data_IF_754612309839
#
_entry.id   IF_754612309839
#
_cell.length_a   1.000
_cell.length_b   1.000
_cell.length_c   1.000
_cell.angle_alpha   90.00
_cell.angle_beta   90.00
_cell.angle_gamma   90.00
#
_symmetry.space_group_name_H-M   'P 1'
#
loop_
_entity.id
_entity.type
_entity.pdbx_description
1 polymer ?
#
# COMPACT_ATOMS: atom_id res chain seq x y z
N UNK A 1 -35.01 79.78 -38.67
CA UNK A 1 -34.27 79.72 -39.76
C UNK A 1 -32.74 80.17 -39.80
N UNK A 2 -31.93 79.24 -39.07
CA UNK A 2 -30.30 79.68 -39.78
C UNK A 2 -29.75 77.98 -39.33
N UNK A 3 -28.94 77.83 -40.46
CA UNK A 3 -28.46 76.34 -41.04
C UNK A 3 -27.51 76.46 -40.31
N UNK A 4 -26.63 75.65 -39.82
CA UNK A 4 -25.05 75.47 -39.33
C UNK A 4 -25.47 73.84 -39.41
N UNK A 5 -24.40 73.41 -39.75
CA UNK A 5 -23.16 73.11 -40.87
C UNK A 5 -22.81 71.60 -39.74
N UNK A 6 -22.80 70.64 -40.61
CA UNK A 6 -22.42 69.17 -40.19
C UNK A 6 -20.70 69.41 -40.43
N UNK A 7 -19.26 69.14 -39.49
CA UNK A 7 -18.27 68.88 -40.23
C UNK A 7 -17.98 68.08 -39.09
N UNK A 8 -17.32 66.55 -39.63
CA UNK A 8 -16.30 65.54 -39.41
C UNK A 8 -16.58 65.41 -38.20
N UNK A 9 -16.34 63.94 -37.63
CA UNK A 9 -14.42 63.39 -37.89
C UNK A 9 -15.03 61.70 -38.99
N UNK A 10 -14.38 61.31 -39.68
CA UNK A 10 -14.53 59.91 -40.23
C UNK A 10 -13.01 59.59 -39.36
N UNK A 11 -13.13 58.70 -38.43
CA UNK A 11 -12.11 57.68 -38.05
C UNK A 11 -11.25 56.74 -38.77
N UNK A 12 -10.80 56.80 -39.13
CA UNK A 12 -9.71 56.04 -39.46
C UNK A 12 -9.31 54.62 -38.34
N UNK A 13 -9.62 54.12 -38.19
CA UNK A 13 -8.89 52.59 -37.24
C UNK A 13 -8.44 52.05 -38.66
N UNK A 14 -7.08 52.35 -38.08
CA UNK A 14 -5.72 51.49 -38.02
C UNK A 14 -5.98 50.44 -37.10
N UNK A 15 -6.19 49.06 -37.48
CA UNK A 15 -6.52 47.91 -36.95
C UNK A 15 -4.76 47.44 -36.16
N UNK A 16 -4.19 47.85 -35.59
CA UNK A 16 -2.97 47.29 -35.36
C UNK A 16 -3.16 46.26 -35.11
N UNK A 17 -2.86 45.18 -35.92
CA UNK A 17 -2.05 44.12 -35.61
C UNK A 17 -1.15 43.51 -35.05
N UNK A 18 -1.46 43.58 -34.07
CA UNK A 18 -0.70 43.03 -32.42
C UNK A 18 -0.63 41.73 -33.17
N UNK A 19 0.44 41.48 -33.71
CA UNK A 19 0.91 39.42 -33.89
C UNK A 19 1.77 39.01 -32.40
N UNK A 20 0.46 38.78 -31.52
CA UNK A 20 0.89 38.01 -30.53
C UNK A 20 1.33 36.57 -30.88
N UNK A 21 2.70 36.04 -30.54
CA UNK A 21 3.14 34.68 -31.32
C UNK A 21 2.45 33.49 -30.05
N UNK A 22 0.83 33.18 -31.54
CA UNK A 22 0.32 31.97 -30.79
C UNK A 22 1.52 30.57 -30.33
N UNK A 23 1.39 30.82 -29.10
CA UNK A 23 2.31 29.40 -27.74
C UNK A 23 1.85 28.63 -28.61
N UNK A 24 1.91 27.68 -29.35
CA UNK A 24 1.64 26.69 -29.85
C UNK A 24 1.98 25.56 -28.58
N UNK A 25 1.15 25.69 -28.05
CA UNK A 25 0.76 24.24 -26.78
C UNK A 25 1.32 22.69 -27.27
N UNK A 26 2.51 22.55 -27.68
CA UNK A 26 2.35 21.27 -27.85
C UNK A 26 2.07 20.32 -26.84
N UNK A 27 1.10 19.72 -27.15
CA UNK A 27 0.35 18.83 -26.03
C UNK A 27 1.48 17.43 -26.28
N UNK A 28 2.28 17.35 -25.38
CA UNK A 28 2.87 16.22 -24.80
C UNK A 28 1.93 15.22 -24.59
N UNK A 29 2.02 14.21 -25.87
CA UNK A 29 1.20 12.80 -25.74
C UNK A 29 1.62 12.13 -24.59
N UNK A 30 -0.17 12.06 -23.71
CA UNK A 30 -0.40 11.89 -22.28
C UNK A 30 0.35 10.63 -22.58
N UNK A 31 1.31 9.87 -21.90
CA UNK A 31 2.10 8.83 -21.89
C UNK A 31 0.81 8.25 -21.37
N UNK A 32 0.22 6.95 -22.48
CA UNK A 32 -1.18 6.08 -22.11
C UNK A 32 -0.41 5.27 -21.26
N UNK A 33 -0.75 4.74 -19.71
CA UNK A 33 -0.39 3.89 -19.23
C UNK A 33 -0.80 2.36 -19.72
N UNK A 34 0.49 1.53 -20.14
CA UNK A 34 0.41 0.41 -20.80
C UNK A 34 -0.05 -0.08 -20.08
N UNK A 35 -1.65 -0.77 -20.93
CA UNK A 35 -2.34 -1.86 -20.71
C UNK A 35 -1.57 -2.95 -21.16
N UNK A 36 0.04 -3.41 -20.04
CA UNK A 36 0.10 -5.21 -20.73
C UNK A 36 -0.64 -5.68 -19.94
N UNK A 37 -0.97 -6.98 -20.42
CA UNK A 37 -2.03 -8.08 -19.74
C UNK A 37 -1.48 -8.26 -18.13
N UNK A 38 -1.73 -8.40 -17.46
CA UNK A 38 -0.83 -8.75 -16.47
C UNK A 38 -1.90 -10.21 -16.60
N UNK A 39 -0.27 -11.01 -16.19
CA UNK A 39 -0.17 -12.47 -16.44
C UNK A 39 -0.54 -12.80 -14.41
N UNK A 40 -1.81 -13.36 -14.15
CA UNK A 40 -1.20 -13.52 -12.97
C UNK A 40 -0.38 -13.81 -11.91
N UNK A 41 0.07 -13.62 -10.78
CA UNK A 41 1.50 -14.19 -9.87
C UNK A 41 1.39 -15.90 -9.92
N UNK A 42 2.27 -16.55 -10.35
CA UNK A 42 1.63 -17.99 -10.32
C UNK A 42 1.32 -18.47 -8.45
N UNK A 43 0.78 -18.78 -8.41
CA UNK A 43 -0.02 -19.18 -6.86
C UNK A 43 0.89 -19.76 -5.71
N UNK A 44 1.88 -20.27 -6.54
CA UNK A 44 3.05 -21.01 -5.84
C UNK A 44 4.10 -20.23 -5.48
N UNK A 45 4.08 -19.22 -6.10
CA UNK A 45 5.56 -18.13 -5.51
C UNK A 45 4.43 -17.03 -4.92
N UNK A 46 5.25 -16.46 -3.72
CA UNK A 46 4.27 -15.65 -2.78
C UNK A 46 5.33 -14.26 -2.72
N UNK A 47 5.10 -13.37 -3.28
CA UNK A 47 5.51 -11.73 -3.09
C UNK A 47 5.86 -11.83 -1.27
N UNK A 48 7.32 -11.40 -1.65
CA UNK A 48 8.01 -11.16 -0.36
C UNK A 48 8.67 -12.25 0.23
N UNK A 49 9.29 -13.41 -0.56
CA UNK A 49 9.95 -13.86 -0.22
C UNK A 49 9.75 -15.18 1.13
N UNK A 50 10.49 -15.87 1.58
CA UNK A 50 9.61 -17.01 2.40
C UNK A 50 11.46 -18.02 2.73
N UNK A 51 11.80 -18.13 3.65
CA UNK A 51 12.41 -19.50 4.20
C UNK A 51 11.58 -20.61 4.11
N UNK A 52 12.36 -21.80 3.53
CA UNK A 52 11.39 -23.00 3.13
C UNK A 52 10.93 -23.45 4.16
N UNK A 53 9.04 -23.77 4.74
CA UNK A 53 8.42 -23.75 6.12
C UNK A 53 9.09 -25.53 6.09
N UNK A 54 9.96 -26.23 5.32
CA UNK A 54 10.17 -27.90 5.66
C UNK A 54 11.16 -27.66 6.74
N UNK A 55 12.20 -26.84 6.83
CA UNK A 55 12.98 -26.28 7.70
C UNK A 55 12.57 -25.77 8.84
N UNK A 56 11.50 -25.41 9.32
CA UNK A 56 11.48 -24.54 10.43
C UNK A 56 10.86 -25.23 11.52
N UNK A 57 10.60 -24.68 12.82
CA UNK A 57 9.84 -25.54 13.83
C UNK A 57 8.72 -25.05 14.07
N UNK A 58 8.12 -24.60 12.60
CA UNK A 58 6.37 -24.22 13.21
C UNK A 58 5.88 -25.50 12.87
N UNK A 59 4.51 -25.58 13.24
CA UNK A 59 4.16 -26.84 12.94
C UNK A 59 3.32 -26.94 11.48
N UNK A 60 3.64 -27.74 10.59
CA UNK A 60 2.81 -27.61 9.10
C UNK A 60 0.91 -27.21 8.85
N UNK A 61 1.15 -26.27 7.63
CA UNK A 61 0.00 -25.76 8.02
C UNK A 61 -1.02 -25.72 6.25
N UNK A 62 -1.88 -26.04 6.21
CA UNK A 62 -2.17 -25.81 4.83
C UNK A 62 -2.40 -24.75 3.91
N UNK A 63 -1.93 -23.47 4.76
CA UNK A 63 -1.81 -22.19 3.87
C UNK A 63 -0.98 -21.78 4.61
N UNK A 64 0.13 -21.42 3.70
CA UNK A 64 1.45 -20.70 4.00
C UNK A 64 1.27 -18.86 4.56
N UNK A 65 2.24 -18.39 5.73
CA UNK A 65 2.28 -17.00 5.87
C UNK A 65 3.09 -16.28 4.36
N UNK A 66 1.48 -15.29 4.66
CA UNK A 66 1.61 -14.27 3.09
C UNK A 66 1.72 -13.02 3.64
N UNK A 67 2.45 -12.57 2.92
CA UNK A 67 2.31 -11.05 2.81
C UNK A 67 1.25 -10.49 2.14
N UNK A 68 0.69 -9.30 2.52
CA UNK A 68 -0.56 -8.92 1.56
C UNK A 68 0.27 -7.79 0.69
N UNK A 69 1.01 -8.18 -0.24
CA UNK A 69 1.68 -7.18 -0.85
C UNK A 69 1.22 -7.06 -2.86
N UNK A 70 1.87 -6.05 -3.77
CA UNK A 70 1.67 -5.89 -4.84
C UNK A 70 2.38 -7.06 -5.12
N UNK A 71 1.65 -7.28 -6.70
CA UNK A 71 2.82 -8.76 -7.04
C UNK A 71 4.22 -8.20 -7.68
N UNK A 72 4.76 -7.06 -7.79
CA UNK A 72 6.30 -6.33 -8.21
C UNK A 72 6.56 -6.34 -6.56
N UNK A 73 6.15 -6.58 -5.82
CA UNK A 73 7.17 -6.41 -4.04
C UNK A 73 6.73 -4.94 -3.54
N UNK A 74 6.72 -4.28 -4.72
CA UNK A 74 6.54 -2.57 -3.95
C UNK A 74 5.01 -2.12 -3.97
N UNK A 75 5.11 -2.11 -2.93
CA UNK A 75 3.62 -0.64 -2.51
C UNK A 75 3.99 0.43 -2.26
N UNK A 76 3.03 1.67 -2.52
CA UNK A 76 3.14 2.92 -2.34
C UNK A 76 2.19 2.80 -1.32
N UNK A 77 2.60 4.04 -0.26
CA UNK A 77 2.30 4.41 0.94
C UNK A 77 2.00 6.02 0.93
N UNK A 78 0.84 6.81 1.52
CA UNK A 78 0.78 8.42 1.40
C UNK A 78 1.25 8.47 2.87
N UNK A 79 1.11 7.73 3.69
CA UNK A 79 1.38 7.56 5.61
C UNK A 79 2.60 7.44 5.50
N UNK A 80 2.95 8.43 6.92
CA UNK A 80 4.44 8.84 7.09
C UNK A 80 4.93 7.15 8.36
N UNK A 81 3.35 6.80 8.33
CA UNK A 81 3.44 5.47 9.24
C UNK A 81 2.52 4.64 8.74
N UNK A 82 2.84 3.92 7.93
CA UNK A 82 1.90 2.68 7.36
C UNK A 82 1.58 2.00 8.13
N UNK A 83 0.59 0.88 7.44
CA UNK A 83 0.14 0.05 7.97
C UNK A 83 0.13 -1.43 7.24
N UNK A 84 0.76 -2.87 7.52
CA UNK A 84 1.10 -3.41 7.16
C UNK A 84 0.33 -4.83 7.17
N UNK A 85 -0.30 -5.92 6.12
CA UNK A 85 -1.44 -6.37 6.49
C UNK A 85 -0.64 -8.07 6.10
N UNK A 86 -1.07 -8.83 7.02
CA UNK A 86 -0.25 -10.54 6.89
C UNK A 86 -1.58 -11.42 6.97
N UNK A 87 -1.65 -12.83 6.51
CA UNK A 87 -2.18 -14.08 7.03
C UNK A 87 -1.36 -14.69 7.35
N UNK A 88 -1.56 -15.07 8.97
CA UNK A 88 -1.01 -15.90 9.55
C UNK A 88 -1.62 -16.94 9.64
N UNK A 89 -0.83 -18.48 9.24
CA UNK A 89 -1.97 -19.81 8.98
C UNK A 89 -1.62 -19.97 10.67
N UNK A 90 -1.42 -19.96 11.60
CA UNK A 90 -0.73 -20.22 12.82
C UNK A 90 -2.14 -19.75 13.76
N UNK A 91 -2.39 -21.07 14.92
CA UNK A 91 -2.62 -20.80 16.01
C UNK A 91 -2.02 -19.87 17.02
N UNK A 92 -2.35 -18.75 17.90
CA UNK A 92 -1.50 -18.39 18.83
C UNK A 92 -0.43 -18.96 19.79
N UNK A 93 -0.73 -20.07 19.87
CA UNK A 93 -0.28 -20.56 20.97
C UNK A 93 0.92 -21.36 20.45
N UNK A 94 1.23 -21.74 18.94
CA UNK A 94 1.93 -22.74 18.09
C UNK A 94 3.13 -21.27 18.21
N UNK A 95 3.12 -19.89 18.32
CA UNK A 95 4.16 -18.74 18.09
C UNK A 95 4.33 -18.12 19.30
N UNK A 96 5.87 -17.83 19.39
CA UNK A 96 6.67 -17.62 20.59
C UNK A 96 6.58 -16.70 20.63
N UNK A 97 7.09 -15.54 19.27
CA UNK A 97 6.33 -14.02 19.18
C UNK A 97 6.59 -13.87 17.88
N UNK A 98 6.18 -13.03 17.13
CA UNK A 98 6.49 -12.31 15.57
C UNK A 98 7.60 -10.80 15.95
N UNK A 99 8.36 -10.47 15.45
CA UNK A 99 9.23 -9.26 14.79
C UNK A 99 9.13 -8.70 13.38
N UNK A 100 8.82 -7.43 13.76
CA UNK A 100 8.50 -6.58 12.36
C UNK A 100 9.78 -5.15 12.18
N UNK A 101 10.05 -5.38 11.03
CA UNK A 101 11.20 -3.77 11.19
C UNK A 101 11.12 -3.68 9.76
N UNK A 102 11.61 -2.35 9.64
CA UNK A 102 11.55 -1.88 8.75
C UNK A 102 12.99 -0.79 8.45
N UNK A 103 13.50 -1.15 7.85
CA UNK A 103 15.14 -0.63 6.82
C UNK A 103 15.10 0.37 5.89
N UNK A 104 15.90 1.57 5.98
CA UNK A 104 16.27 1.63 4.72
C UNK A 104 16.61 0.99 3.67
N UNK A 105 16.18 1.07 2.12
CA UNK A 105 16.34 0.66 0.99
C UNK A 105 17.60 -0.45 0.95
N UNK A 106 19.11 -0.18 1.44
CA UNK A 106 19.83 -0.73 1.40
C UNK A 106 20.37 -1.70 2.51
N UNK A 107 19.18 -1.47 3.63
CA UNK A 107 19.17 -2.73 4.44
C UNK A 107 20.04 -2.01 5.68
N UNK A 108 20.78 -0.74 5.46
CA UNK A 108 21.69 -0.11 6.58
C UNK A 108 21.10 0.06 8.19
N UNK A 109 20.01 0.81 8.11
CA UNK A 109 19.68 1.23 8.90
C UNK A 109 18.17 1.90 9.10
N UNK A 110 18.13 0.82 10.63
CA UNK A 110 16.26 0.72 11.45
C UNK A 110 15.44 1.73 11.08
N UNK A 111 14.47 1.83 10.64
CA UNK A 111 13.79 3.09 10.77
C UNK A 111 12.32 2.72 12.04
N UNK A 112 12.38 1.72 11.64
CA UNK A 112 10.98 0.91 13.01
C UNK A 112 11.22 -0.33 13.40
N UNK A 113 11.30 -0.90 14.46
CA UNK A 113 11.88 -2.55 14.88
C UNK A 113 10.51 -2.33 16.17
N UNK A 114 9.66 -3.30 16.21
CA UNK A 114 8.67 -4.04 16.99
C UNK A 114 8.49 -6.10 17.48
N UNK A 115 8.39 -6.10 18.46
CA UNK A 115 8.15 -7.44 18.62
C UNK A 115 6.76 -7.26 19.03
N UNK A 116 5.82 -8.10 18.44
CA UNK A 116 4.20 -8.48 18.95
C UNK A 116 3.62 -9.91 19.15
N UNK A 117 2.59 -10.22 19.65
CA UNK A 117 1.80 -10.78 19.96
C UNK A 117 1.22 -11.78 19.08
N UNK A 118 0.43 -13.12 19.06
CA UNK A 118 -0.79 -12.88 18.13
C UNK A 118 -1.74 -13.74 18.87
N UNK A 119 -3.19 -13.40 18.80
CA UNK A 119 -4.12 -13.77 20.00
C UNK A 119 -5.02 -14.65 19.56
N UNK A 120 -5.69 -13.73 18.03
CA UNK A 120 -6.72 -14.37 17.44
C UNK A 120 -6.29 -14.75 16.02
N UNK A 121 -5.44 -15.81 15.98
CA UNK A 121 -4.72 -16.94 14.60
C UNK A 121 -5.41 -18.01 14.63
N UNK A 122 -5.11 -18.40 13.67
CA UNK A 122 -5.03 -17.96 12.04
C UNK A 122 -5.86 -16.95 11.77
N UNK A 123 -5.75 -15.89 10.64
CA UNK A 123 -6.27 -15.18 10.01
C UNK A 123 -5.68 -13.87 9.91
N UNK A 124 -6.13 -13.14 9.32
CA UNK A 124 -5.06 -11.75 8.87
C UNK A 124 -5.14 -10.63 9.42
N UNK A 125 -3.85 -10.03 10.06
CA UNK A 125 -3.28 -9.06 10.63
C UNK A 125 -2.76 -8.18 10.30
N UNK A 126 -3.02 -6.94 11.11
CA UNK A 126 -2.11 -5.73 10.42
C UNK A 126 -1.43 -5.33 11.40
N UNK A 127 -0.12 -4.80 10.98
CA UNK A 127 0.69 -4.18 12.11
C UNK A 127 1.09 -2.44 11.27
N UNK A 128 1.04 -1.67 12.21
CA UNK A 128 0.97 -0.23 12.07
C UNK A 128 2.41 0.26 12.83
N UNK A 129 2.45 1.43 12.08
CA UNK A 129 4.00 2.20 13.33
C UNK A 129 2.85 3.25 13.71
N UNK A 130 3.40 3.14 14.86
CA UNK A 130 2.89 3.85 16.15
C UNK A 130 3.07 5.58 15.73
N UNK A 131 2.13 5.96 16.49
CA UNK A 131 2.04 7.48 16.66
C UNK A 131 3.65 8.00 17.20
N UNK A 132 3.77 6.83 18.66
CA UNK A 132 4.64 7.39 19.40
C UNK A 132 6.28 6.87 18.89
N UNK A 133 5.87 6.45 17.79
CA UNK A 133 7.62 6.21 16.76
C UNK A 133 8.11 7.53 16.96
N UNK A 134 9.72 7.70 16.73
CA UNK A 134 9.99 8.76 16.69
C UNK A 134 10.30 8.86 15.51
N UNK A 135 10.78 7.64 14.24
CA UNK A 135 11.10 7.59 13.37
C UNK A 135 9.95 7.12 12.46
N UNK A 136 9.91 7.65 11.01
CA UNK A 136 9.12 8.02 9.77
C UNK A 136 9.43 7.76 8.46
N UNK A 137 8.61 7.31 7.84
CA UNK A 137 9.07 7.50 6.39
C UNK A 137 8.96 8.50 6.01
N UNK A 138 10.13 8.58 5.31
CA UNK A 138 10.29 10.40 4.66
C UNK A 138 9.64 9.84 2.78
N UNK A 139 8.84 11.18 2.31
CA UNK A 139 8.40 11.54 0.84
C UNK A 139 9.53 11.18 -0.41
N UNK A 140 9.08 10.24 -0.93
CA UNK A 140 9.57 10.20 -1.83
C UNK A 140 10.95 8.89 -1.92
N UNK A 141 11.05 8.07 -0.83
CA UNK A 141 11.91 7.29 -0.10
C UNK A 141 11.19 6.10 -0.15
N UNK A 142 12.35 4.52 -0.52
CA UNK A 142 11.83 3.34 -0.81
C UNK A 142 12.63 2.86 0.96
N UNK A 143 12.00 2.04 1.46
CA UNK A 143 12.12 1.42 2.61
C UNK A 143 11.75 -0.07 2.12
N UNK A 144 12.90 -0.93 2.70
CA UNK A 144 12.59 -2.66 3.01
C UNK A 144 11.58 -2.85 4.50
N UNK A 145 11.08 -3.92 4.59
CA UNK A 145 10.43 -4.07 5.91
C UNK A 145 10.55 -5.94 5.74
N UNK A 146 10.39 -6.39 7.11
CA UNK A 146 10.31 -7.68 7.36
C UNK A 146 9.49 -7.99 8.60
N UNK A 147 8.79 -9.07 8.25
CA UNK A 147 7.95 -9.90 9.18
C UNK A 147 8.57 -11.14 9.33
N UNK A 148 9.05 -10.96 10.96
CA UNK A 148 10.02 -12.70 11.48
C UNK A 148 8.68 -13.34 12.41
N UNK A 149 8.86 -14.50 11.61
CA UNK A 149 7.76 -15.54 13.06
C UNK A 149 8.84 -16.18 13.65
N UNK A 150 8.72 -16.25 14.91
CA UNK A 150 9.32 -17.33 15.94
C UNK A 150 8.27 -18.30 16.33
N UNK A 151 8.79 -19.78 16.30
CA UNK A 151 7.67 -20.34 16.86
C UNK A 151 8.03 -21.46 18.34
N UNK A 152 6.80 -22.09 18.67
CA UNK A 152 7.54 -22.45 19.93
C UNK A 152 8.49 -23.35 20.18
N UNK A 153 8.74 -23.92 19.20
CA UNK A 153 9.52 -25.61 19.29
C UNK A 153 11.18 -24.58 18.82
N UNK A 154 11.33 -23.30 18.09
CA UNK A 154 12.75 -22.79 17.91
C UNK A 154 13.48 -22.80 18.88
N UNK A 155 15.01 -23.22 18.78
CA UNK A 155 15.66 -23.59 19.77
C UNK A 155 16.98 -22.37 19.77
N UNK A 156 16.63 -21.81 18.56
CA UNK A 156 17.72 -20.50 18.24
C UNK A 156 17.08 -19.16 18.21
N UNK A 157 17.61 -17.99 18.31
CA UNK A 157 17.15 -16.92 17.80
C UNK A 157 17.20 -16.61 16.28
N UNK A 158 17.13 -17.71 15.15
CA UNK A 158 16.93 -17.49 14.24
C UNK A 158 15.56 -17.25 13.79
N UNK A 159 14.71 -16.72 13.28
CA UNK A 159 13.45 -16.37 12.56
C UNK A 159 12.80 -17.68 11.96
N UNK A 160 12.21 -18.15 12.27
CA UNK A 160 12.10 -20.01 11.79
C UNK A 160 10.96 -19.64 10.69
N UNK A 161 10.08 -18.30 9.93
CA UNK A 161 9.87 -18.09 8.63
C UNK A 161 9.94 -16.50 8.71
N UNK A 162 10.20 -16.30 7.68
CA UNK A 162 10.56 -14.51 6.99
C UNK A 162 9.53 -14.24 6.53
N UNK A 163 8.37 -13.08 5.45
CA UNK A 163 8.80 -12.33 4.70
C UNK A 163 8.53 -11.35 4.49
N UNK A 164 8.82 -10.33 3.56
CA UNK A 164 9.40 -9.26 3.38
C UNK A 164 8.52 -8.17 2.28
N UNK A 165 9.12 -7.23 1.83
CA UNK A 165 8.56 -6.48 0.91
C UNK A 165 8.90 -5.19 0.74
N UNK A 166 8.83 -4.07 -0.14
CA UNK A 166 8.97 -2.96 -0.51
C UNK A 166 8.24 -2.05 -0.13
N UNK A 167 7.89 -0.82 0.53
CA UNK A 167 7.39 0.56 0.52
C UNK A 167 7.51 1.44 0.09
N UNK A 168 7.19 2.57 -1.04
CA UNK A 168 7.61 3.51 -0.91
C UNK A 168 6.91 5.02 -0.78
N UNK A 169 7.33 5.50 0.39
CA UNK A 169 6.44 6.72 0.54
C UNK A 169 6.55 7.96 -0.40
N UNK A 170 4.90 8.49 -0.88
CA UNK A 170 4.70 9.24 -1.90
C UNK A 170 3.74 10.43 -1.34
N UNK A 171 3.73 11.54 -1.80
CA UNK A 171 3.15 12.72 -1.51
C UNK A 171 1.80 12.47 -1.37
N UNK A 172 0.96 12.82 -0.49
CA UNK A 172 -0.65 12.80 0.17
C UNK A 172 -1.31 14.55 -1.21
N UNK A 173 -2.06 13.86 -1.96
CA UNK A 173 -2.75 14.35 -2.97
C UNK A 173 -4.16 14.29 -3.16
N UNK A 174 -4.91 15.38 -3.79
CA UNK A 174 -6.24 14.88 -4.16
C UNK A 174 -6.46 13.47 -5.27
N UNK A 175 -5.93 13.75 -5.78
CA UNK A 175 -5.87 12.01 -6.73
C UNK A 175 -5.84 10.94 -5.39
N UNK A 176 -4.50 11.00 -5.21
CA UNK A 176 -4.26 10.30 -4.43
C UNK A 176 -5.29 9.39 -3.18
N UNK A 177 -5.96 10.84 -2.60
CA UNK A 177 -6.93 10.46 -1.85
C UNK A 177 -8.49 9.71 -2.28
N UNK A 178 -8.84 10.20 -3.11
CA UNK A 178 -10.04 9.43 -4.12
C UNK A 178 -9.10 8.50 -4.79
N UNK A 179 -8.21 7.57 -5.30
CA UNK A 179 -7.87 6.49 -5.60
C UNK A 179 -7.77 5.79 -4.11
N UNK A 180 -7.22 5.92 -2.85
CA UNK A 180 -7.78 5.42 -1.59
C UNK A 180 -9.24 5.15 -1.74
N UNK A 181 -9.50 5.74 -1.14
CA UNK A 181 -11.14 5.88 -1.47
C UNK A 181 -11.67 4.37 -1.73
N UNK A 182 -11.61 4.50 -3.64
CA UNK A 182 -11.87 4.02 -4.64
C UNK A 182 -11.28 2.39 -4.16
N UNK A 183 -10.28 1.72 -3.69
CA UNK A 183 -9.56 1.21 -3.06
C UNK A 183 -8.70 0.90 -4.04
N UNK A 184 -8.32 1.78 -5.02
CA UNK A 184 -7.24 1.39 -5.90
C UNK A 184 -5.88 0.70 -5.63
N UNK A 185 -5.16 -0.59 -6.43
CA UNK A 185 -3.80 -0.99 -6.12
C UNK A 185 -2.69 0.16 -6.33
N UNK A 186 -3.08 1.04 -6.87
CA UNK A 186 -1.67 2.42 -7.11
C UNK A 186 -1.18 2.89 -5.67
N UNK A 187 -2.13 2.89 -4.60
CA UNK A 187 -1.28 3.21 -3.45
C UNK A 187 -2.30 2.41 -2.35
N UNK A 188 -1.32 0.94 -2.40
CA UNK A 188 -1.26 -0.28 -2.25
C UNK A 188 -2.05 -0.14 -0.83
N UNK A 189 -1.10 0.03 0.22
CA UNK A 189 -1.05 -0.05 1.70
C UNK A 189 -2.18 1.04 2.06
N UNK A 190 -1.97 2.22 1.75
CA UNK A 190 -3.49 2.75 2.03
C UNK A 190 -4.58 2.16 1.84
N UNK A 191 -4.71 2.04 0.56
CA UNK A 191 -5.95 1.38 0.25
C UNK A 191 -6.31 0.04 1.09
N UNK A 192 -5.36 -0.95 1.04
CA UNK A 192 -5.34 -1.76 2.03
C UNK A 192 -5.96 -1.36 3.48
N UNK A 193 -5.66 -0.82 3.67
CA UNK A 193 -5.94 -0.24 5.37
C UNK A 193 -7.09 0.28 5.66
N UNK A 194 -7.63 0.74 4.51
CA UNK A 194 -8.75 1.88 4.40
C UNK A 194 -9.92 0.46 4.17
N UNK A 195 -9.76 -0.19 3.73
CA UNK A 195 -10.96 -1.32 3.29
C UNK A 195 -10.36 -2.33 5.33
N UNK A 196 -9.51 -2.83 5.62
CA UNK A 196 -9.51 -3.32 6.42
C UNK A 196 -9.94 -2.86 8.18
N UNK A 197 -9.87 -1.40 7.86
CA UNK A 197 -10.61 -0.61 8.72
C UNK A 197 -12.18 -0.53 8.73
N UNK A 198 -12.69 -0.51 7.91
CA UNK A 198 -14.05 -0.21 7.41
C UNK A 198 -14.29 -1.45 7.94
N UNK A 199 -13.53 -2.85 7.28
CA UNK A 199 -14.16 -4.20 7.28
C UNK A 199 -14.62 -4.76 9.12
N UNK A 200 -13.29 -3.93 10.10
CA UNK A 200 -13.19 -4.31 11.58
C UNK A 200 -14.35 -3.47 12.07
N UNK A 201 -14.71 -2.56 11.82
CA UNK A 201 -15.50 -1.52 12.57
C UNK A 201 -16.88 -1.32 12.59
N UNK A 202 -16.91 -1.91 11.18
CA UNK A 202 -18.93 -2.15 10.76
C UNK A 202 -19.62 -3.56 10.14
N UNK A 203 -20.22 -3.39 10.36
CA UNK A 203 -21.44 -4.99 9.87
C UNK A 203 -20.55 -4.73 8.24
N UNK A 204 -20.40 -5.52 7.88
CA UNK A 204 -19.57 -5.00 6.76
C UNK A 204 -20.66 -5.58 5.11
N UNK A 205 -20.44 -3.96 4.72
CA UNK A 205 -21.34 -3.51 3.78
C UNK A 205 -20.59 -4.26 2.85
N UNK A 206 -21.62 -5.15 1.85
CA UNK A 206 -21.20 -5.98 0.52
C UNK A 206 -20.17 -5.49 -0.66
N UNK A 207 -20.55 -4.67 -0.22
CA UNK A 207 -19.36 -3.36 -1.52
C UNK A 207 -18.19 -3.47 -0.92
N UNK A 208 -17.28 -3.01 0.16
CA UNK A 208 -16.44 -3.44 1.15
C UNK A 208 -15.66 -4.90 0.96
N UNK A 209 -16.96 -5.63 1.31
CA UNK A 209 -16.39 -7.13 0.79
C UNK A 209 -15.81 -7.66 -0.34
N UNK A 210 -16.40 -7.12 -1.49
CA UNK A 210 -16.13 -7.06 -2.86
C UNK A 210 -14.98 -6.29 -2.96
N UNK A 211 -14.53 -5.07 -2.51
CA UNK A 211 -13.05 -4.21 -2.99
C UNK A 211 -12.30 -5.20 -2.42
N UNK A 212 -12.50 -5.36 -0.98
CA UNK A 212 -11.32 -6.12 -0.94
C UNK A 212 -11.06 -7.69 -1.00
N UNK A 213 -11.91 -8.36 -1.58
CA UNK A 213 -11.67 -9.70 -2.54
C UNK A 213 -11.26 -9.22 -4.02
N UNK A 214 -11.67 -8.78 -4.15
CA UNK A 214 -10.92 -7.75 -5.74
C UNK A 214 -8.96 -7.85 -5.37
N UNK A 215 -8.79 -6.94 -4.60
CA UNK A 215 -7.46 -6.50 -3.86
C UNK A 215 -6.71 -8.03 -3.56
N UNK A 216 -7.38 -8.76 -3.16
CA UNK A 216 -6.84 -10.46 -2.80
C UNK A 216 -6.63 -11.14 -3.73
N UNK A 217 -7.56 -11.35 -4.86
CA UNK A 217 -7.70 -11.66 -6.62
C UNK A 217 -6.31 -11.18 -7.03
N UNK A 218 -5.74 -9.71 -6.88
CA UNK A 218 -5.08 -9.37 -7.50
C UNK A 218 -3.81 -9.54 -7.22
N UNK A 219 -3.59 -9.63 -6.00
CA UNK A 219 -2.18 -10.52 -5.63
C UNK A 219 -2.66 -11.69 -6.12
N UNK A 220 -3.22 -12.52 -6.27
CA UNK A 220 -3.01 -14.25 -6.56
C UNK A 220 -3.74 -14.82 -4.93
N UNK A 221 -4.17 -14.41 -4.46
CA UNK A 221 -4.81 -14.95 -3.07
C UNK A 221 -6.20 -14.48 -2.71
N UNK A 222 -6.97 -15.13 -3.74
CA UNK A 222 -8.15 -15.15 -3.33
C UNK A 222 -8.64 -15.86 -2.21
N UNK A 223 -7.85 -16.77 -2.15
CA UNK A 223 -8.69 -18.12 -0.96
C UNK A 223 -8.96 -17.53 0.38
N UNK A 224 -8.13 -16.33 0.44
CA UNK A 224 -7.66 -15.44 1.81
C UNK A 224 -9.10 -14.79 1.90
N UNK A 225 -10.14 -14.56 1.01
CA UNK A 225 -11.52 -14.15 1.43
C UNK A 225 -12.31 -14.85 2.02
N UNK A 226 -11.64 -16.17 2.38
CA UNK A 226 -12.91 -16.93 3.12
C UNK A 226 -12.05 -16.92 4.91
N UNK A 227 -10.78 -16.35 4.93
CA UNK A 227 -9.91 -16.40 6.29
C UNK A 227 -10.80 -15.40 7.49
N UNK A 228 -10.32 -15.21 8.40
CA UNK A 228 -11.27 -14.60 9.20
C UNK A 228 -9.80 -12.63 9.25
N UNK A 229 -10.97 -11.80 8.89
CA UNK A 229 -10.31 -10.41 9.52
C UNK A 229 -10.02 -10.17 10.76
N UNK A 230 -8.99 -10.34 11.42
CA UNK A 230 -8.01 -10.17 12.61
C UNK A 230 -8.27 -8.66 13.49
N UNK A 231 -7.62 -7.86 12.47
CA UNK A 231 -7.00 -6.86 12.82
C UNK A 231 -5.53 -6.69 13.45
N UNK A 232 -5.15 -5.85 14.67
CA UNK A 232 -3.99 -4.78 14.58
C UNK A 232 -3.49 -6.40 15.86
N UNK A 233 -2.23 -6.62 15.81
CA UNK A 233 -1.49 -7.34 16.71
C UNK A 233 -1.48 -6.81 17.62
N UNK A 234 -0.81 -7.30 18.94
CA UNK A 234 -0.58 -7.15 20.23
C UNK A 234 0.64 -6.82 20.07
N UNK A 235 1.35 -5.51 20.25
CA UNK A 235 2.33 -4.74 20.23
C UNK A 235 3.12 -5.11 21.87
N UNK A 236 4.01 -5.66 22.15
CA UNK A 236 4.64 -5.42 22.95
C UNK A 236 5.46 -3.96 23.26
N UNK A 237 5.50 -3.23 24.69
CA UNK A 237 5.83 -2.00 24.99
C UNK A 237 6.62 -2.54 25.77
N UNK A 238 7.96 -2.22 25.51
CA UNK A 238 9.20 -2.88 25.85
C UNK A 238 9.76 -1.23 27.13
#
# INVERSE_FOLDING_TARGET
MYKVQLQLVLTLILAIESGLPIVNWTHSPVQQVSKTPQTPPDPNTTPGGGLDPSNSSCKQTKQRLTALIPPKNLGLTTSARPTFWFYIPYISEDIKRGEFVILTQDEKTVIYETTFQLSQTPGIVSISVPLSSKSVLEESKTYRWFLRIYCNKSRTDRADLVVDGSVKRVKMTVERERLINAASPDIWYDSLTHLGDVLLTSPPDEKFKNDWNKLLEFIGRKELSKEPLVGPVLINND
#
